data_IF_989917849828
#
_entry.id   IF_989917849828
#
_cell.length_a   1.000
_cell.length_b   1.000
_cell.length_c   1.000
_cell.angle_alpha   90.00
_cell.angle_beta   90.00
_cell.angle_gamma   90.00
#
_symmetry.space_group_name_H-M   'P 1'
#
loop_
_entity.id
_entity.type
_entity.pdbx_description
1 polymer ?
#
# COMPACT_ATOMS: atom_id res chain seq x y z
N UNK A 1 28.81 6.28 -5.13
CA UNK A 1 27.72 6.86 -5.21
C UNK A 1 26.56 5.72 -5.73
N UNK A 2 26.02 5.77 -4.41
CA UNK A 2 24.91 4.68 -4.08
C UNK A 2 24.03 5.34 -5.46
N UNK A 3 23.55 4.66 -6.23
CA UNK A 3 22.47 4.77 -7.31
C UNK A 3 21.00 4.79 -7.02
N UNK A 4 20.26 5.79 -6.27
CA UNK A 4 19.12 5.67 -5.90
C UNK A 4 18.09 4.70 -6.39
N UNK A 5 17.19 4.24 -5.57
CA UNK A 5 16.56 2.87 -5.84
C UNK A 5 15.13 3.39 -6.74
N UNK A 6 14.94 2.39 -7.79
CA UNK A 6 13.96 2.94 -8.33
C UNK A 6 12.57 3.42 -7.86
N UNK A 7 11.79 4.27 -7.83
CA UNK A 7 10.17 4.77 -7.60
C UNK A 7 9.34 3.73 -7.34
N UNK A 8 8.80 2.62 -6.76
CA UNK A 8 8.24 2.06 -6.71
C UNK A 8 6.76 2.24 -6.26
N UNK A 9 5.47 2.03 -6.98
CA UNK A 9 4.04 2.46 -6.86
C UNK A 9 3.16 1.07 -6.31
N UNK A 10 2.68 1.73 -4.86
CA UNK A 10 2.11 0.60 -4.27
C UNK A 10 0.60 1.24 -4.44
N UNK A 11 -0.55 0.34 -4.58
CA UNK A 11 -1.55 0.52 -4.64
C UNK A 11 -2.16 -0.06 -3.36
N UNK A 12 -3.11 0.87 -2.46
CA UNK A 12 -3.75 0.25 -1.05
C UNK A 12 -5.04 0.29 -0.74
N UNK A 13 -6.04 -0.52 -1.18
CA UNK A 13 -7.46 -0.08 -1.02
C UNK A 13 -8.12 -0.13 0.87
N UNK A 14 -8.79 0.44 1.46
CA UNK A 14 -8.91 0.77 2.45
C UNK A 14 -10.68 0.45 2.58
N UNK A 15 -10.98 -0.55 4.06
CA UNK A 15 -12.17 -0.36 4.86
C UNK A 15 -12.14 0.62 5.69
N UNK A 16 -13.67 1.93 5.06
CA UNK A 16 -13.68 3.22 5.41
C UNK A 16 -15.01 3.35 6.74
N UNK A 17 -14.63 2.94 7.92
CA UNK A 17 -15.80 3.19 8.97
C UNK A 17 -15.97 4.83 9.26
N UNK A 18 -17.43 4.99 8.96
CA UNK A 18 -17.87 6.28 9.35
C UNK A 18 -18.61 6.37 10.83
N UNK A 19 -18.23 7.42 11.41
CA UNK A 19 -18.45 7.93 12.63
C UNK A 19 -19.42 9.09 12.08
N UNK A 20 -20.45 9.13 13.23
CA UNK A 20 -21.21 10.46 13.44
C UNK A 20 -20.17 11.80 14.77
N UNK A 21 -20.44 12.52 14.36
CA UNK A 21 -20.20 13.61 15.19
C UNK A 21 -21.38 14.40 15.70
N UNK A 22 -21.16 14.54 17.28
CA UNK A 22 -21.86 15.42 18.01
C UNK A 22 -21.57 16.57 18.35
N UNK A 23 -22.21 17.58 18.57
CA UNK A 23 -22.33 18.66 18.77
C UNK A 23 -21.27 19.57 18.53
N UNK A 24 -20.33 19.40 17.18
CA UNK A 24 -19.02 19.80 16.87
C UNK A 24 -17.54 19.59 17.71
N UNK A 25 -18.06 18.08 18.63
CA UNK A 25 -16.78 17.94 19.24
C UNK A 25 -16.56 16.27 18.56
N UNK A 26 -15.55 15.99 18.14
CA UNK A 26 -14.59 14.50 17.66
C UNK A 26 -15.17 13.40 18.90
N UNK A 27 -15.94 12.74 19.34
CA UNK A 27 -15.41 11.83 20.15
C UNK A 27 -14.15 11.02 20.13
N UNK A 28 -13.74 10.84 21.09
CA UNK A 28 -12.60 10.00 21.18
C UNK A 28 -12.80 8.43 20.37
N UNK A 29 -12.45 8.42 19.10
CA UNK A 29 -13.13 7.31 18.11
C UNK A 29 -11.81 6.08 18.80
N UNK A 30 -13.04 5.16 18.79
CA UNK A 30 -11.66 3.78 19.31
C UNK A 30 -10.96 3.65 18.38
N UNK A 31 -9.87 2.84 18.14
CA UNK A 31 -8.70 2.05 17.75
C UNK A 31 -9.96 0.91 17.01
N UNK A 32 -9.50 0.62 15.72
CA UNK A 32 -11.03 -0.52 15.16
C UNK A 32 -9.52 -2.05 14.69
N UNK A 33 -8.58 -1.89 15.64
CA UNK A 33 -7.47 -3.29 15.49
C UNK A 33 -7.73 -3.38 17.15
N UNK A 34 -7.70 -2.62 18.22
CA UNK A 34 -7.65 -2.98 19.80
C UNK A 34 -9.05 -2.51 20.49
N UNK A 35 -9.68 -1.56 20.24
CA UNK A 35 -11.13 -0.87 20.79
C UNK A 35 -10.38 0.34 21.70
N UNK A 36 -8.90 0.76 21.84
CA UNK A 36 -8.68 1.42 22.91
C UNK A 36 -8.79 3.25 21.81
N UNK A 37 -9.01 3.98 23.11
CA UNK A 37 -9.10 5.30 23.12
C UNK A 37 -8.22 6.04 21.85
N UNK A 38 -8.09 6.61 20.46
CA UNK A 38 -7.60 7.35 20.12
C UNK A 38 -6.76 8.37 20.15
N UNK A 39 -5.59 8.77 20.60
CA UNK A 39 -4.82 9.90 20.68
C UNK A 39 -5.06 10.59 19.06
N UNK A 40 -5.39 12.04 19.04
CA UNK A 40 -6.01 12.82 18.50
C UNK A 40 -4.86 13.85 17.52
N UNK A 41 -4.13 13.57 16.61
CA UNK A 41 -3.40 15.03 15.95
C UNK A 41 -3.84 15.70 14.71
N UNK A 42 -3.59 17.11 15.36
CA UNK A 42 -3.94 17.94 13.98
C UNK A 42 -2.09 18.19 13.42
N UNK A 43 -2.13 17.66 11.88
CA UNK A 43 -0.62 17.87 11.58
C UNK A 43 -0.90 18.81 10.32
N UNK A 44 -1.83 20.12 10.39
CA UNK A 44 -1.84 20.38 9.17
C UNK A 44 -2.85 22.02 9.20
N UNK A 45 -2.01 22.79 10.26
CA UNK A 45 -3.40 23.54 10.91
C UNK A 45 -4.21 24.04 9.41
N UNK A 46 -3.83 24.72 8.25
CA UNK A 46 -4.81 25.08 7.11
C UNK A 46 -5.41 24.45 6.51
N UNK A 47 -5.39 22.47 7.18
CA UNK A 47 -6.70 21.83 6.71
C UNK A 47 -6.90 20.90 7.71
N UNK A 48 -7.71 21.86 9.18
CA UNK A 48 -8.46 21.08 10.08
C UNK A 48 -9.63 20.23 9.62
N UNK A 49 -9.63 19.85 8.82
CA UNK A 49 -10.89 18.59 8.28
C UNK A 49 -9.91 16.94 8.62
N UNK A 50 -8.08 17.38 8.52
CA UNK A 50 -7.80 16.06 8.75
C UNK A 50 -7.19 16.11 9.39
N UNK A 51 -7.17 14.57 10.41
CA UNK A 51 -6.96 14.35 11.50
C UNK A 51 -6.06 13.16 11.56
N UNK A 52 -4.85 12.82 12.66
CA UNK A 52 -4.19 11.42 12.79
C UNK A 52 -4.62 11.12 13.78
N UNK A 53 -5.06 9.80 14.24
CA UNK A 53 -5.54 9.25 15.19
C UNK A 53 -4.52 8.19 15.48
N UNK A 54 -3.60 8.27 16.81
CA UNK A 54 -2.82 7.06 17.06
C UNK A 54 -3.19 6.35 18.31
N UNK A 55 -3.23 5.19 18.16
CA UNK A 55 -3.36 4.10 19.50
C UNK A 55 -2.20 3.83 19.89
N UNK A 56 -1.92 4.22 21.30
CA UNK A 56 -0.93 4.18 22.09
C UNK A 56 -0.44 2.86 22.64
N UNK A 57 -1.71 1.80 22.53
CA UNK A 57 -1.69 0.49 22.79
C UNK A 57 -1.22 -0.40 21.55
N UNK A 58 -1.61 -0.38 20.47
CA UNK A 58 -1.18 -1.33 19.40
C UNK A 58 -0.53 -0.58 18.56
N UNK A 59 -0.22 0.86 18.76
CA UNK A 59 0.36 1.51 17.51
C UNK A 59 0.02 2.26 16.28
N UNK A 60 -1.20 1.31 16.23
CA UNK A 60 -2.14 1.50 15.02
C UNK A 60 -2.74 2.91 14.38
N UNK A 61 -2.27 3.64 13.32
CA UNK A 61 -2.46 4.81 13.37
C UNK A 61 -4.20 4.90 12.32
N UNK A 62 -4.54 5.75 12.16
CA UNK A 62 -5.75 6.03 11.98
C UNK A 62 -5.92 7.59 10.71
N UNK A 63 -6.46 7.69 9.79
CA UNK A 63 -6.87 9.12 9.64
C UNK A 63 -7.93 9.17 9.75
N UNK A 64 -8.59 10.08 10.06
CA UNK A 64 -9.92 10.45 10.35
C UNK A 64 -10.53 12.18 9.32
N UNK A 65 -11.29 12.00 8.61
CA UNK A 65 -11.99 13.42 7.84
C UNK A 65 -13.00 13.60 8.22
N UNK A 66 -12.85 14.61 8.66
CA UNK A 66 -14.49 15.50 9.02
C UNK A 66 -15.24 15.86 7.47
N UNK A 67 -16.21 15.81 6.99
CA UNK A 67 -16.73 15.98 6.27
C UNK A 67 -17.11 17.24 6.33
N UNK A 68 -17.41 18.36 4.99
CA UNK A 68 -16.91 19.73 4.74
C UNK A 68 -18.54 20.09 5.85
N UNK A 69 -19.42 19.42 6.09
CA UNK A 69 -21.17 19.36 7.46
C UNK A 69 -20.95 19.33 8.45
N UNK A 70 -19.75 18.95 8.95
CA UNK A 70 -19.29 18.39 9.97
C UNK A 70 -20.18 17.53 10.60
N UNK A 71 -21.23 16.40 10.29
CA UNK A 71 -21.89 15.66 10.75
C UNK A 71 -21.54 14.13 10.86
N UNK A 72 -20.27 14.18 9.81
CA UNK A 72 -19.72 12.88 9.76
C UNK A 72 -18.71 13.15 9.67
N UNK A 73 -17.71 11.92 10.26
CA UNK A 73 -16.27 12.03 9.81
C UNK A 73 -16.07 9.98 9.53
N UNK A 74 -15.01 10.23 8.46
CA UNK A 74 -14.07 8.83 8.10
C UNK A 74 -13.44 8.67 8.95
N UNK A 75 -13.50 7.53 8.95
CA UNK A 75 -11.83 6.61 9.50
C UNK A 75 -11.53 5.90 8.51
N UNK A 76 -9.99 6.06 8.89
CA UNK A 76 -9.01 5.12 7.85
C UNK A 76 -8.07 4.40 8.90
N UNK A 77 -8.08 3.01 8.43
CA UNK A 77 -7.19 2.69 9.35
C UNK A 77 -5.73 2.32 8.68
N UNK A 78 -4.32 3.12 8.58
CA UNK A 78 -3.37 3.29 8.06
C UNK A 78 -2.32 2.05 7.72
N UNK A 79 -2.46 1.64 7.15
CA UNK A 79 -1.44 -0.18 6.92
C UNK A 79 0.05 0.23 7.68
N UNK A 80 0.56 -0.75 8.28
CA UNK A 80 1.70 -0.65 9.21
C UNK A 80 3.04 -0.95 8.14
N UNK A 81 4.32 -0.26 8.67
CA UNK A 81 5.24 -0.15 8.03
C UNK A 81 5.55 -1.66 7.53
N UNK A 82 5.18 -2.89 7.72
CA UNK A 82 5.56 -3.99 7.85
C UNK A 82 4.32 -4.34 6.78
N UNK A 83 3.73 -4.61 6.09
CA UNK A 83 2.65 -4.37 5.35
C UNK A 83 3.47 -3.82 3.68
N UNK A 84 3.67 -2.41 3.96
CA UNK A 84 4.32 -1.56 2.95
C UNK A 84 5.67 -2.13 2.70
N UNK A 85 6.49 -2.72 3.71
CA UNK A 85 8.14 -3.43 3.07
C UNK A 85 7.92 -4.58 2.43
N UNK A 86 6.54 -5.30 2.72
CA UNK A 86 6.53 -6.80 2.16
C UNK A 86 5.67 -6.55 0.80
N UNK A 87 4.58 -5.45 0.27
CA UNK A 87 4.09 -5.05 -0.82
C UNK A 87 5.53 -4.33 -1.57
N UNK A 88 6.17 -3.36 -0.85
CA UNK A 88 7.35 -3.17 -2.18
C UNK A 88 8.30 -4.13 -2.67
N UNK A 89 8.72 -5.59 -1.23
CA UNK A 89 9.66 -6.16 -2.18
C UNK A 89 9.12 -7.49 -3.20
N UNK A 90 7.53 -7.31 -2.80
CA UNK A 90 6.94 -8.20 -3.94
C UNK A 90 6.93 -7.94 -5.35
N UNK A 91 6.45 -6.28 -5.63
CA UNK A 91 6.87 -5.61 -6.48
C UNK A 91 8.14 -5.46 -6.98
N UNK A 92 9.59 -5.18 -5.93
CA UNK A 92 10.67 -5.93 -6.61
C UNK A 92 11.38 -7.10 -7.15
N UNK A 93 10.68 -8.45 -6.71
CA UNK A 93 10.83 -9.87 -6.96
C UNK A 93 10.22 -9.50 -8.28
N UNK A 94 8.77 -9.25 -8.52
CA UNK A 94 8.42 -9.50 -10.08
C UNK A 94 9.20 -7.96 -11.00
N UNK A 95 9.67 -7.33 -10.55
CA UNK A 95 10.30 -6.28 -11.42
C UNK A 95 11.71 -7.36 -11.87
N UNK A 96 12.68 -8.26 -11.29
CA UNK A 96 13.20 -8.83 -11.24
C UNK A 96 13.35 -9.84 -11.77
N UNK A 97 12.25 -11.00 -11.66
CA UNK A 97 11.73 -11.95 -12.14
C UNK A 97 11.46 -11.93 -13.81
N UNK A 98 10.93 -11.01 -14.37
CA UNK A 98 10.38 -10.57 -15.54
C UNK A 98 11.58 -10.96 -16.80
N UNK A 99 12.50 -11.04 -16.85
CA UNK A 99 13.41 -11.23 -17.76
C UNK A 99 13.57 -12.78 -18.34
N UNK A 100 12.51 -12.66 -19.37
CA UNK A 100 12.37 -13.93 -19.96
C UNK A 100 13.92 -14.63 -20.66
N UNK A 101 14.59 -15.67 -20.05
CA UNK A 101 15.80 -16.23 -20.92
C UNK A 101 15.82 -16.02 -22.43
N UNK A 102 17.12 -15.81 -22.59
CA UNK A 102 17.34 -15.33 -23.98
C UNK A 102 16.66 -16.84 -24.94
N UNK A 103 15.68 -16.68 -25.60
CA UNK A 103 15.98 -17.57 -26.67
C UNK A 103 17.21 -17.99 -27.05
N UNK A 104 17.93 -19.47 -26.61
CA UNK A 104 18.97 -19.92 -27.61
C UNK A 104 18.37 -19.74 -29.40
N UNK A 105 18.89 -19.26 -30.02
CA UNK A 105 18.83 -19.15 -31.53
C UNK A 105 19.50 -20.28 -32.26
N UNK A 106 18.46 -21.51 -31.97
CA UNK A 106 19.04 -22.54 -32.63
C UNK A 106 18.10 -23.31 -33.78
N UNK A 107 18.40 -23.09 -34.90
CA UNK A 107 19.43 -23.15 -35.56
C UNK A 107 19.12 -24.18 -36.91
N UNK A 108 19.19 -22.75 -38.17
CA UNK A 108 18.74 -23.29 -39.72
C UNK A 108 20.33 -23.59 -40.22
N UNK A 109 20.48 -25.31 -40.17
CA UNK A 109 21.51 -25.33 -41.14
C UNK A 109 21.44 -27.13 -41.41
N UNK A 110 20.60 -26.95 -42.65
CA UNK A 110 21.23 -27.29 -43.78
C UNK A 110 21.59 -28.90 -44.67
N UNK A 111 20.29 -29.53 -45.08
CA UNK A 111 21.48 -30.27 -46.32
C UNK A 111 22.25 -31.45 -46.69
N UNK A 112 21.76 -32.83 -46.72
CA UNK A 112 23.12 -33.29 -47.41
C UNK A 112 22.61 -34.59 -47.69
N UNK A 113 22.94 -35.18 -48.83
CA UNK A 113 22.39 -36.45 -49.22
C UNK A 113 23.05 -37.51 -49.64
N UNK A 114 22.67 -39.22 -49.61
CA UNK A 114 23.46 -40.24 -49.81
C UNK A 114 22.87 -41.91 -48.87
N UNK A 115 22.06 -42.15 -49.81
CA UNK A 115 21.83 -43.23 -50.83
C UNK A 115 22.41 -44.84 -50.79
N UNK A 116 22.02 -45.74 -51.24
CA UNK A 116 22.03 -47.34 -51.38
C UNK A 116 21.63 -48.49 -50.22
N UNK A 117 20.73 -48.71 -50.42
CA UNK A 117 20.23 -50.25 -51.39
C UNK A 117 20.94 -51.10 -51.06
N UNK A 118 19.86 -52.07 -50.28
CA UNK A 118 19.93 -53.82 -50.50
C UNK A 118 18.52 -54.07 -50.24
#
# INVERSE_FOLDING_TARGET
MAQPAAAVRITISWEVTVLSVSAGELEASPCQKCGEPLNLHQPDEDDPSHLLGTCGQCGTWHMIEVTPRGTKSLLYTLPDAEFLRAKHQEIQKKARGGRPAPRDPQGNGSRGAGEQVA
#
